data_IF_600816270389
#
_entry.id   IF_600816270389
#
_cell.length_a   1.000
_cell.length_b   1.000
_cell.length_c   1.000
_cell.angle_alpha   90.00
_cell.angle_beta   90.00
_cell.angle_gamma   90.00
#
_symmetry.space_group_name_H-M   'P 1'
#
loop_
_entity.id
_entity.type
_entity.pdbx_description
1 polymer ?
#
# COMPACT_ATOMS: atom_id res chain seq x y z
N UNK A 1 11.33 7.72 0.34
CA UNK A 1 11.00 6.14 -0.16
C UNK A 1 10.22 6.70 -1.25
N UNK A 2 10.46 5.94 -2.30
CA UNK A 2 9.50 5.72 -3.57
C UNK A 2 8.21 4.23 -3.18
N UNK A 3 7.20 5.62 -3.75
CA UNK A 3 6.22 4.72 -4.18
C UNK A 3 5.43 3.93 -4.91
N UNK A 4 5.58 2.88 -5.10
CA UNK A 4 4.95 2.50 -6.73
C UNK A 4 3.71 2.11 -6.63
N UNK A 5 3.68 2.04 -8.26
CA UNK A 5 1.54 1.76 -8.41
C UNK A 5 1.39 0.66 -8.04
N UNK A 6 2.29 -0.91 -7.70
CA UNK A 6 1.73 -1.79 -7.02
C UNK A 6 1.37 -1.27 -5.64
N UNK A 7 2.08 -0.40 -4.66
CA UNK A 7 1.82 -0.12 -3.29
C UNK A 7 0.65 0.52 -3.30
N UNK A 8 0.44 1.53 -4.35
CA UNK A 8 -1.01 2.32 -4.78
C UNK A 8 -2.17 1.33 -4.50
N UNK A 9 -2.23 0.51 -5.86
CA UNK A 9 -3.06 -0.51 -5.84
C UNK A 9 -3.30 -1.33 -4.30
N UNK A 10 -2.78 -1.53 -3.85
CA UNK A 10 -2.60 -2.30 -2.59
C UNK A 10 -3.66 -1.46 -1.13
N UNK A 11 -3.20 -0.04 -1.33
CA UNK A 11 -3.26 0.83 -0.57
C UNK A 11 -5.07 0.90 -0.71
N UNK A 12 -5.47 1.10 -1.70
CA UNK A 12 -6.60 1.86 -2.68
C UNK A 12 -7.96 1.25 -1.53
N UNK A 13 -8.99 0.84 -1.43
CA UNK A 13 -10.07 0.52 -0.83
C UNK A 13 -10.77 0.03 -2.82
N UNK A 14 -10.32 -0.70 -3.68
CA UNK A 14 -10.31 -1.13 -4.19
C UNK A 14 -10.87 -2.55 -4.46
N UNK A 15 -12.23 -2.99 -5.52
CA UNK A 15 -12.07 -4.50 -5.17
C UNK A 15 -11.07 -5.62 -5.28
N UNK A 16 -10.82 -6.53 -4.29
CA UNK A 16 -10.18 -7.10 -5.00
C UNK A 16 -9.55 -7.92 -5.86
N UNK A 17 -10.72 -8.20 -6.92
CA UNK A 17 -10.65 -9.22 -8.20
C UNK A 17 -10.08 -7.99 -8.78
N UNK A 18 -10.36 -6.88 -9.07
CA UNK A 18 -10.06 -5.96 -9.76
C UNK A 18 -8.47 -5.92 -9.72
N UNK A 19 -8.05 -5.84 -7.99
CA UNK A 19 -6.90 -5.23 -7.69
C UNK A 19 -6.13 -6.58 -8.64
N UNK A 20 -6.67 -7.73 -7.98
CA UNK A 20 -5.62 -9.03 -8.34
C UNK A 20 -5.58 -8.79 -10.05
N UNK A 21 -6.36 -8.66 -10.55
CA UNK A 21 -6.76 -8.65 -12.30
C UNK A 21 -5.48 -7.50 -12.72
N UNK A 22 -5.62 -6.65 -11.94
CA UNK A 22 -4.38 -5.48 -12.55
C UNK A 22 -3.27 -5.60 -12.19
N UNK A 23 -2.79 -6.15 -10.81
CA UNK A 23 -1.57 -6.90 -10.97
C UNK A 23 -1.06 -7.82 -11.73
N UNK A 24 -1.53 -8.80 -11.90
CA UNK A 24 -1.39 -10.16 -12.84
C UNK A 24 -0.89 -9.35 -14.68
N UNK A 25 -1.47 -8.38 -14.99
CA UNK A 25 -1.56 -7.65 -16.28
C UNK A 25 -0.57 -6.27 -16.22
N UNK A 26 -0.11 -5.82 -15.13
CA UNK A 26 0.84 -4.78 -14.89
C UNK A 26 2.21 -5.27 -15.62
N UNK A 27 2.88 -6.37 -15.89
CA UNK A 27 4.05 -6.65 -16.38
C UNK A 27 3.86 -6.58 -17.31
N UNK A 28 2.81 -6.28 -18.46
CA UNK A 28 1.87 -6.54 -19.96
C UNK A 28 2.28 -5.46 -20.28
N UNK A 29 1.94 -3.82 -19.87
CA UNK A 29 1.48 -2.81 -19.93
C UNK A 29 2.28 -2.73 -20.75
N UNK A 30 2.26 -1.25 -21.53
CA UNK A 30 3.03 -0.40 -22.53
C UNK A 30 3.59 0.86 -21.40
N UNK A 31 4.35 1.53 -21.51
CA UNK A 31 4.72 2.85 -20.33
C UNK A 31 4.20 3.83 -20.58
N UNK A 32 2.87 3.82 -21.85
CA UNK A 32 2.17 4.73 -21.79
C UNK A 32 0.68 4.19 -20.65
N UNK A 33 0.35 3.14 -20.86
CA UNK A 33 -0.47 2.60 -19.84
C UNK A 33 0.36 2.33 -18.68
N UNK A 34 1.05 2.31 -17.93
CA UNK A 34 1.96 2.42 -16.57
C UNK A 34 1.69 4.22 -16.52
N UNK A 35 1.85 5.10 -17.37
CA UNK A 35 2.19 6.44 -16.56
C UNK A 35 0.62 6.60 -16.05
N UNK A 36 -0.83 6.35 -16.89
CA UNK A 36 -1.93 6.61 -17.01
C UNK A 36 -2.60 5.81 -15.69
N UNK A 37 -2.24 4.61 -15.33
CA UNK A 37 -2.63 3.81 -14.28
C UNK A 37 -1.98 4.71 -13.06
N UNK A 38 -0.72 4.94 -13.20
CA UNK A 38 -0.53 5.45 -12.07
C UNK A 38 -0.70 6.36 -11.57
N UNK A 39 -0.87 7.42 -12.49
CA UNK A 39 -1.55 8.89 -12.60
C UNK A 39 -2.89 9.35 -11.69
N UNK A 40 -4.08 8.21 -12.59
CA UNK A 40 -5.44 7.38 -11.94
C UNK A 40 -5.40 7.23 -10.46
N UNK A 41 -4.27 6.00 -9.94
CA UNK A 41 -4.41 5.60 -8.92
C UNK A 41 -3.87 6.90 -8.14
N UNK A 42 -2.72 7.66 -8.05
CA UNK A 42 -2.63 9.14 -7.28
C UNK A 42 -3.67 9.45 -6.79
N UNK A 43 -4.38 10.18 -8.06
CA UNK A 43 -5.83 11.02 -7.74
C UNK A 43 -6.85 10.24 -6.76
N UNK A 44 -6.85 9.07 -7.12
CA UNK A 44 -7.75 8.40 -6.07
C UNK A 44 -7.20 8.13 -4.70
N UNK A 45 -5.55 8.16 -4.64
CA UNK A 45 -4.79 8.49 -3.43
C UNK A 45 -5.59 9.72 -3.19
N UNK A 46 -5.10 10.74 -3.74
CA UNK A 46 -5.76 11.81 -3.23
C UNK A 46 -7.11 12.82 -2.38
N UNK A 47 -7.69 11.76 -2.97
CA UNK A 47 -9.23 12.07 -2.91
C UNK A 47 -9.47 11.62 -1.62
N UNK A 48 -9.13 10.14 -1.83
CA UNK A 48 -9.22 9.81 -0.20
C UNK A 48 -8.66 10.11 0.73
N UNK A 49 -7.38 11.09 0.76
CA UNK A 49 -6.56 11.29 1.97
C UNK A 49 -7.55 12.90 1.95
N UNK A 50 -8.07 13.45 1.56
CA UNK A 50 -8.55 14.93 1.13
C UNK A 50 -10.24 14.52 2.02
N UNK A 51 -10.77 13.56 1.53
CA UNK A 51 -11.90 12.84 2.38
C UNK A 51 -11.65 12.78 3.98
N UNK A 52 -10.00 11.94 4.03
CA UNK A 52 -10.52 11.10 5.71
C UNK A 52 -9.80 12.63 6.10
N UNK A 53 -9.35 13.20 5.63
CA UNK A 53 -9.22 14.60 6.30
C UNK A 53 -9.75 15.51 6.91
N UNK A 54 -10.76 15.57 6.16
CA UNK A 54 -12.11 16.39 6.26
C UNK A 54 -12.99 15.99 7.46
N UNK A 55 -12.94 14.29 7.40
CA UNK A 55 -13.62 13.53 8.23
C UNK A 55 -12.74 13.48 9.82
N UNK A 56 -11.61 13.62 9.76
CA UNK A 56 -10.51 13.82 11.23
C UNK A 56 -10.41 15.10 11.22
N UNK A 57 -10.87 16.46 10.51
CA UNK A 57 -11.02 17.83 11.19
C UNK A 57 -12.42 18.02 11.64
N UNK A 58 -14.09 17.42 11.21
CA UNK A 58 -15.01 17.21 12.24
C UNK A 58 -15.13 16.74 12.94
N UNK A 59 -14.12 15.53 13.44
CA UNK A 59 -14.12 15.00 14.58
C UNK A 59 -13.34 16.07 15.53
N UNK A 60 -12.12 16.60 14.91
CA UNK A 60 -11.58 17.46 15.80
C UNK A 60 -12.53 18.88 16.19
N UNK A 61 -13.03 19.43 15.57
CA UNK A 61 -14.33 20.47 16.16
C UNK A 61 -15.16 19.72 16.80
N UNK A 62 -15.52 18.57 17.03
CA UNK A 62 -16.74 18.16 17.94
C UNK A 62 -15.65 17.87 19.02
N UNK A 63 -14.48 17.96 19.38
CA UNK A 63 -13.69 17.30 20.81
C UNK A 63 -13.56 18.69 20.80
N UNK A 64 -13.11 19.85 20.53
CA UNK A 64 -13.51 21.44 20.13
C UNK A 64 -14.64 21.94 21.02
N UNK A 65 -15.58 21.63 20.67
CA UNK A 65 -17.24 21.42 21.30
C UNK A 65 -17.71 21.53 22.68
N UNK A 66 -16.85 20.05 22.52
CA UNK A 66 -16.87 19.23 24.32
C UNK A 66 -15.92 20.11 24.93
N UNK A 67 -15.08 21.13 24.68
CA UNK A 67 -13.83 21.38 25.21
C UNK A 67 -12.47 20.82 25.21
N UNK A 68 -12.74 19.90 24.86
CA UNK A 68 -10.99 19.42 24.66
C UNK A 68 -10.35 19.80 23.41
N UNK A 69 -9.85 20.81 23.47
CA UNK A 69 -8.68 21.32 22.38
C UNK A 69 -9.03 23.08 22.25
N UNK A 70 -8.30 23.84 20.92
CA UNK A 70 -8.67 24.63 20.81
C UNK A 70 -8.14 25.22 19.08
N UNK A 71 -9.32 26.01 19.11
CA UNK A 71 -9.29 26.34 17.49
C UNK A 71 -8.19 26.79 17.03
N UNK A 72 -7.11 26.71 16.22
CA UNK A 72 -6.54 27.46 15.58
C UNK A 72 -6.40 27.69 14.37
N UNK A 73 -5.78 28.51 13.53
CA UNK A 73 -5.58 28.65 11.86
C UNK A 73 -4.72 27.35 11.64
N UNK A 74 -3.90 26.67 12.37
CA UNK A 74 -3.73 25.97 11.56
C UNK A 74 -4.03 24.30 11.72
N UNK A 75 -4.81 23.94 12.71
CA UNK A 75 -5.57 22.65 12.91
C UNK A 75 -5.63 22.11 11.51
N UNK A 76 -6.29 22.39 10.46
CA UNK A 76 -6.60 21.85 9.67
C UNK A 76 -5.35 21.39 9.01
N UNK A 77 -4.41 21.74 8.55
CA UNK A 77 -2.71 21.84 7.62
C UNK A 77 -2.53 20.74 8.59
N UNK A 78 -2.73 20.37 10.29
CA UNK A 78 -1.78 19.62 11.15
C UNK A 78 -2.83 18.30 10.58
N UNK A 79 -3.79 18.53 10.54
CA UNK A 79 -4.29 17.64 10.36
C UNK A 79 -4.01 16.81 8.81
N UNK A 80 -4.35 17.59 8.14
CA UNK A 80 -3.66 16.95 6.53
C UNK A 80 -2.28 15.83 6.64
N UNK A 81 -1.26 17.05 7.20
CA UNK A 81 -0.42 16.47 7.12
C UNK A 81 -0.12 15.18 8.33
N UNK A 82 -0.93 14.81 9.56
CA UNK A 82 -1.30 13.37 9.69
C UNK A 82 -1.76 12.41 9.28
N UNK A 83 -3.04 12.51 8.67
CA UNK A 83 -3.09 11.96 7.61
C UNK A 83 -1.91 11.29 6.25
N UNK A 84 -1.51 12.00 5.71
CA UNK A 84 -0.92 12.24 4.83
C UNK A 84 0.64 11.00 5.50
N UNK A 85 0.99 11.46 6.96
CA UNK A 85 2.06 10.69 7.57
C UNK A 85 1.87 9.46 7.72
N UNK A 86 0.83 9.14 8.02
CA UNK A 86 -0.29 7.38 8.23
C UNK A 86 -0.14 7.10 7.09
N UNK A 87 -0.28 7.38 6.21
CA UNK A 87 -0.68 6.74 4.87
C UNK A 87 0.39 6.14 4.11
N UNK A 88 1.76 7.07 4.36
CA UNK A 88 3.19 6.81 4.09
C UNK A 88 3.82 5.76 4.62
N UNK A 89 3.61 5.98 6.12
CA UNK A 89 3.46 4.88 6.65
C UNK A 89 2.83 3.35 6.67
N UNK A 90 1.49 3.07 6.55
CA UNK A 90 0.68 2.36 5.65
C UNK A 90 1.33 1.82 4.52
N UNK A 91 1.65 2.37 3.46
CA UNK A 91 2.52 1.92 2.39
C UNK A 91 3.69 0.91 2.79
N UNK A 92 4.50 2.03 3.83
CA UNK A 92 5.64 1.54 4.65
C UNK A 92 5.82 0.32 5.02
N UNK A 93 5.30 -0.34 5.83
CA UNK A 93 4.43 -1.33 6.62
C UNK A 93 4.26 -2.68 5.21
N UNK A 94 3.30 -2.16 4.70
CA UNK A 94 2.73 -3.57 3.56
C UNK A 94 3.91 -3.37 2.49
N UNK A 95 4.88 -2.85 2.54
CA UNK A 95 6.39 -3.33 1.75
C UNK A 95 7.17 -3.84 2.15
N UNK A 96 7.00 -3.61 3.83
CA UNK A 96 8.12 -5.02 4.94
C UNK A 96 7.22 -6.23 4.79
N UNK A 97 6.05 -6.29 4.90
CA UNK A 97 5.52 -7.83 5.34
C UNK A 97 5.32 -8.53 3.69
N UNK A 98 5.50 -7.47 2.28
CA UNK A 98 5.67 -8.57 1.32
C UNK A 98 7.48 -8.68 0.97
N UNK A 99 7.82 -8.25 1.59
CA UNK A 99 9.74 -8.60 1.33
C UNK A 99 9.74 -9.50 1.95
N UNK A 100 9.22 -9.99 3.47
CA UNK A 100 9.48 -10.89 4.27
C UNK A 100 8.26 -12.16 3.19
N UNK A 101 7.45 -12.08 2.88
CA UNK A 101 7.00 -13.31 2.01
C UNK A 101 7.70 -13.88 1.09
N UNK A 102 7.99 -12.83 0.16
CA UNK A 102 9.05 -12.98 -0.91
C UNK A 102 9.93 -13.94 -0.98
N UNK A 103 10.73 -13.53 0.73
CA UNK A 103 12.02 -14.28 0.52
C UNK A 103 11.26 -15.42 1.39
N UNK A 104 10.77 -15.71 1.89
CA UNK A 104 9.32 -16.85 2.63
C UNK A 104 9.62 -17.87 1.23
N UNK A 105 9.22 -17.57 0.35
CA UNK A 105 8.84 -18.15 -0.94
C UNK A 105 10.17 -18.35 -1.92
N UNK A 106 11.00 -17.48 -1.63
CA UNK A 106 12.34 -17.74 -2.48
C UNK A 106 13.07 -19.15 -1.55
N UNK A 107 12.93 -19.04 -0.25
CA UNK A 107 13.33 -19.99 0.65
C UNK A 107 12.46 -21.51 0.08
N UNK A 108 11.56 -21.49 0.12
CA UNK A 108 10.64 -22.37 0.25
C UNK A 108 11.13 -23.41 -1.58
N UNK A 109 10.95 -22.23 -2.07
CA UNK A 109 11.78 -23.23 -3.87
C UNK A 109 13.40 -23.86 -3.64
N UNK A 110 14.08 -23.17 -2.98
CA UNK A 110 15.44 -23.84 -2.69
C UNK A 110 15.61 -24.82 -1.47
N UNK A 111 14.34 -25.04 -0.93
CA UNK A 111 14.05 -26.49 -0.21
C UNK A 111 13.73 -27.21 -0.99
N UNK A 112 12.89 -27.30 -1.98
CA UNK A 112 12.27 -28.16 -2.93
C UNK A 112 12.77 -28.47 -3.53
N UNK A 113 14.05 -27.68 -4.06
CA UNK A 113 15.01 -27.83 -5.47
C UNK A 113 16.11 -28.60 -4.80
N UNK A 114 16.19 -28.26 -3.35
CA UNK A 114 17.52 -29.11 -2.85
C UNK A 114 16.95 -30.89 -1.70
N UNK A 115 15.83 -30.79 -1.83
CA UNK A 115 15.10 -32.62 -1.29
C UNK A 115 15.00 -33.13 -2.62
N UNK A 116 14.78 -32.51 -4.18
CA UNK A 116 14.52 -33.57 -5.04
C UNK A 116 15.72 -33.90 -5.50
N UNK A 117 17.28 -33.67 -4.89
CA UNK A 117 18.61 -34.64 -5.54
C UNK A 117 18.66 -35.70 -4.76
N UNK A 118 18.21 -36.16 -3.73
CA UNK A 118 18.99 -37.23 -2.84
C UNK A 118 18.30 -38.35 -2.98
N UNK A 119 17.90 -38.86 -4.32
CA UNK A 119 17.01 -40.22 -4.23
C UNK A 119 17.70 -40.87 -5.07
N UNK A 120 18.90 -40.34 -5.98
CA UNK A 120 19.67 -41.83 -6.92
C UNK A 120 20.55 -41.72 -6.87
N UNK A 121 21.06 -42.89 -5.79
CA UNK A 121 22.34 -44.22 -5.32
C UNK A 121 22.06 -44.92 -4.96
N UNK A 122 20.69 -45.62 -5.38
CA UNK A 122 21.25 -47.16 -5.15
C UNK A 122 21.95 -48.00 -6.84
N UNK A 123 23.29 -48.11 -5.74
CA UNK A 123 24.42 -48.93 -6.70
C UNK A 123 23.29 -50.10 -7.34
N UNK A 124 23.93 -50.38 -8.13
CA UNK A 124 24.15 -52.38 -9.01
C UNK A 124 25.91 -52.67 -8.61
#
# INVERSE_FOLDING_TARGET
>A
MTVTTQNLLKYLPIDDKIRQETLVKLAGYSPQQKISLDETLWLMVHELLMVQSQYEFELALLEIEKGKGEMDNQLYPRIKEQVYMRFLRDIAENKEAESIEDIRLSLQKLIKKNTGKQTVKKTN
#
